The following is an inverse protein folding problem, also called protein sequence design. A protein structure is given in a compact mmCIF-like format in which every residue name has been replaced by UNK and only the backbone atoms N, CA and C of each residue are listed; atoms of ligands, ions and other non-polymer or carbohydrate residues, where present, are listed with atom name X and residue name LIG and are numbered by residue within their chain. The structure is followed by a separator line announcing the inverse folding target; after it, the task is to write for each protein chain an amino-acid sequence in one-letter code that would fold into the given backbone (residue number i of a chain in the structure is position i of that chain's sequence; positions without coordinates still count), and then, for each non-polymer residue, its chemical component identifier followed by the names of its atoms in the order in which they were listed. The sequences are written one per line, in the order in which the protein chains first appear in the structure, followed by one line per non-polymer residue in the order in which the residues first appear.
data_IF_336730548205
#
_entry.id   IF_336730548205
#
_cell.length_a   1.000
_cell.length_b   1.000
_cell.length_c   1.000
_cell.angle_alpha   90.00
_cell.angle_beta   90.00
_cell.angle_gamma   90.00
#
_symmetry.space_group_name_H-M   'P 1'
#
loop_
_entity.id
_entity.type
_entity.pdbx_description
1 polymer ?
#
# COMPACT_ATOMS: atom_id res chain seq x y z
N UNK A 1 -43.61 -10.75 14.77
CA UNK A 1 -43.12 -10.63 13.57
C UNK A 1 -41.79 -10.03 14.21
N UNK A 2 -40.92 -10.84 14.31
CA UNK A 2 -39.48 -10.67 14.61
C UNK A 2 -38.81 -10.91 13.17
N UNK A 3 -38.04 -9.54 12.81
CA UNK A 3 -37.31 -9.86 11.70
C UNK A 3 -36.04 -9.86 12.07
N UNK A 4 -35.23 -11.10 11.77
CA UNK A 4 -34.21 -11.37 12.08
C UNK A 4 -33.03 -10.24 11.43
N UNK A 5 -32.85 -9.59 12.00
CA UNK A 5 -31.34 -8.73 11.54
C UNK A 5 -30.26 -9.39 11.00
N UNK A 6 -29.69 -10.35 10.35
CA UNK A 6 -28.62 -10.49 10.44
C UNK A 6 -27.43 -10.36 10.79
N UNK A 7 -27.07 -10.67 11.69
CA UNK A 7 -25.88 -10.37 12.62
C UNK A 7 -24.38 -10.72 10.85
N UNK A 8 -24.36 -9.90 10.28
CA UNK A 8 -23.34 -10.38 9.43
C UNK A 8 -21.89 -10.15 10.40
N UNK A 9 -21.27 -11.26 10.73
CA UNK A 9 -20.29 -11.14 11.55
C UNK A 9 -18.99 -10.71 10.21
N UNK A 10 -18.42 -9.39 10.60
CA UNK A 10 -17.30 -8.77 9.72
C UNK A 10 -16.06 -9.96 10.01
N UNK A 11 -15.65 -10.87 9.42
CA UNK A 11 -14.41 -11.66 9.28
C UNK A 11 -13.34 -10.81 9.50
N UNK A 12 -12.71 -10.94 10.80
CA UNK A 12 -11.22 -10.32 10.53
C UNK A 12 -10.61 -10.52 9.31
N UNK A 13 -10.28 -9.10 8.99
CA UNK A 13 -9.47 -9.42 7.46
C UNK A 13 -8.29 -10.87 7.86
N UNK A 14 -7.94 -11.42 6.92
CA UNK A 14 -6.57 -12.63 6.84
C UNK A 14 -5.05 -12.18 6.46
N UNK A 15 -4.87 -10.99 7.66
CA UNK A 15 -3.54 -10.56 7.84
C UNK A 15 -2.00 -11.51 7.68
N UNK A 16 -2.03 -12.82 7.21
CA UNK A 16 -0.84 -13.62 7.60
C UNK A 16 -0.58 -13.40 5.82
N UNK A 17 1.13 -13.54 6.22
CA UNK A 17 2.23 -13.06 4.79
C UNK A 17 1.80 -14.40 4.05
N UNK A 18 1.56 -13.69 2.35
CA UNK A 18 1.50 -15.06 1.29
C UNK A 18 2.68 -15.86 1.85
N UNK A 19 2.64 -17.19 1.44
CA UNK A 19 3.47 -18.16 1.21
C UNK A 19 4.48 -17.53 0.06
N UNK A 20 5.79 -17.47 0.06
CA UNK A 20 6.44 -17.33 -0.39
C UNK A 20 6.90 -18.69 -1.40
N UNK A 21 6.61 -18.44 -3.07
CA UNK A 21 6.63 -19.09 -4.04
C UNK A 21 8.66 -19.09 -4.72
N UNK A 22 9.68 -19.93 -4.11
CA UNK A 22 10.56 -19.19 -4.33
C UNK A 22 10.92 -18.77 -5.79
N UNK A 23 10.60 -19.64 -7.04
CA UNK A 23 10.71 -19.40 -8.10
C UNK A 23 10.26 -18.03 -8.83
N UNK A 24 8.70 -17.93 -8.18
CA UNK A 24 7.94 -16.39 -8.30
C UNK A 24 9.24 -14.93 -7.45
N UNK A 25 9.63 -15.50 -6.11
CA UNK A 25 10.46 -14.85 -5.21
C UNK A 25 11.59 -14.09 -6.27
N UNK A 26 12.41 -15.37 -6.59
CA UNK A 26 13.77 -15.21 -7.50
C UNK A 26 13.24 -14.10 -8.65
N UNK A 27 12.79 -14.18 -9.30
CA UNK A 27 12.46 -12.77 -10.34
C UNK A 27 12.13 -11.65 -9.71
N UNK A 28 11.51 -11.88 -8.83
CA UNK A 28 10.87 -9.95 -7.60
C UNK A 28 12.39 -10.09 -7.19
N UNK A 29 13.25 -10.53 -6.86
CA UNK A 29 14.50 -10.39 -6.18
C UNK A 29 15.56 -9.67 -7.22
N UNK A 30 15.06 -10.13 -8.47
CA UNK A 30 15.99 -9.50 -9.31
C UNK A 30 15.61 -8.06 -9.92
N UNK A 31 13.82 -8.23 -9.66
CA UNK A 31 13.87 -7.10 -10.13
C UNK A 31 14.26 -5.96 -9.07
N UNK A 32 13.95 -6.21 -8.14
CA UNK A 32 14.87 -5.28 -6.51
C UNK A 32 16.18 -5.30 -7.21
N UNK A 33 17.05 -5.92 -7.25
CA UNK A 33 18.12 -5.49 -7.24
C UNK A 33 18.35 -4.69 -8.58
N UNK A 34 17.69 -4.63 -9.63
CA UNK A 34 18.04 -4.00 -10.55
C UNK A 34 17.67 -2.40 -10.33
N UNK A 35 16.65 -1.95 -9.31
CA UNK A 35 16.22 -1.03 -8.88
C UNK A 35 16.81 -0.33 -7.59
N UNK A 36 18.01 -1.24 -6.84
CA UNK A 36 18.65 -0.73 -6.50
C UNK A 36 20.18 -0.27 -6.70
N UNK A 37 20.63 -0.79 -8.29
CA UNK A 37 21.46 -0.04 -8.61
C UNK A 37 21.73 0.33 -10.05
N UNK A 38 20.16 0.57 -10.78
CA UNK A 38 19.55 1.71 -11.97
C UNK A 38 18.03 1.91 -11.57
N UNK A 39 17.83 3.71 -11.75
CA UNK A 39 16.79 3.64 -11.77
C UNK A 39 16.45 4.57 -12.87
N UNK A 40 16.39 3.75 -14.83
CA UNK A 40 16.15 4.58 -15.74
C UNK A 40 15.18 3.67 -16.23
N UNK A 41 14.13 4.19 -17.72
CA UNK A 41 13.36 4.10 -17.98
C UNK A 41 13.65 2.50 -18.47
N UNK A 42 14.77 2.04 -19.18
CA UNK A 42 15.30 0.81 -19.53
C UNK A 42 15.15 -0.56 -18.71
N UNK A 43 15.88 -0.05 -17.62
CA UNK A 43 15.94 -0.75 -15.73
C UNK A 43 14.17 -1.26 -15.39
N UNK A 44 13.68 0.07 -15.56
CA UNK A 44 12.15 -0.01 -15.28
C UNK A 44 10.98 -0.85 -16.04
N UNK A 45 11.20 -0.60 -17.19
CA UNK A 45 10.66 -1.49 -17.73
C UNK A 45 10.92 -3.28 -17.91
N UNK A 46 12.58 -3.19 -17.51
CA UNK A 46 13.01 -4.62 -17.47
C UNK A 46 12.46 -5.68 -15.99
N UNK A 47 12.71 -4.46 -15.01
CA UNK A 47 11.76 -4.77 -13.49
C UNK A 47 10.48 -5.01 -13.94
N UNK A 48 9.79 -4.27 -14.80
CA UNK A 48 8.21 -4.42 -15.05
C UNK A 48 8.17 -6.07 -15.87
N UNK A 49 9.19 -6.75 -16.55
CA UNK A 49 9.27 -7.63 -17.50
C UNK A 49 9.60 -8.90 -16.10
N UNK A 50 10.20 -8.66 -15.13
CA UNK A 50 10.48 -9.51 -14.45
C UNK A 50 9.06 -10.08 -13.79
N UNK A 51 8.84 -8.57 -13.04
CA UNK A 51 7.20 -8.68 -12.06
C UNK A 51 6.32 -9.56 -12.74
N UNK A 52 5.76 -9.54 -14.27
CA UNK A 52 5.21 -10.12 -14.98
C UNK A 52 5.51 -11.56 -14.77
N UNK A 53 6.97 -12.02 -15.26
CA UNK A 53 7.52 -13.48 -14.98
C UNK A 53 6.31 -13.99 -13.33
N UNK A 54 7.10 -13.13 -12.35
CA UNK A 54 6.70 -13.51 -11.31
C UNK A 54 5.48 -13.75 -11.00
N UNK A 55 4.39 -12.77 -11.63
CA UNK A 55 2.82 -12.76 -11.39
C UNK A 55 2.57 -14.29 -12.56
N UNK A 56 2.81 -14.87 -13.46
CA UNK A 56 2.44 -15.80 -14.30
C UNK A 56 2.84 -17.35 -13.04
N UNK A 57 3.88 -17.52 -12.32
CA UNK A 57 4.30 -18.55 -11.43
C UNK A 57 3.14 -17.91 -10.17
N UNK A 58 3.11 -16.94 -9.48
CA UNK A 58 2.44 -16.80 -8.05
C UNK A 58 1.44 -15.58 -8.43
N UNK A 59 0.34 -15.68 -9.01
CA UNK A 59 -0.50 -14.48 -8.89
C UNK A 59 -1.38 -14.16 -7.87
N UNK A 60 -0.94 -14.29 -6.85
CA UNK A 60 -1.51 -14.57 -5.28
C UNK A 60 -0.36 -13.18 -4.06
N UNK A 61 0.11 -13.06 -4.91
CA UNK A 61 1.34 -12.41 -3.88
C UNK A 61 1.17 -10.77 -4.17
N UNK A 62 0.65 -10.10 -3.60
CA UNK A 62 0.62 -8.72 -3.72
C UNK A 62 1.21 -7.94 -3.81
N UNK A 63 3.04 -8.48 -3.09
CA UNK A 63 4.12 -7.12 -3.16
C UNK A 63 4.63 -7.40 -4.40
N UNK A 64 4.13 -8.75 -5.22
CA UNK A 64 4.64 -8.17 -7.38
C UNK A 64 3.41 -7.56 -8.27
N UNK A 65 2.10 -7.24 -7.67
CA UNK A 65 1.34 -6.57 -8.13
C UNK A 65 1.70 -4.88 -7.47
N UNK A 66 1.83 -4.67 -6.20
CA UNK A 66 2.14 -3.41 -5.62
C UNK A 66 3.46 -2.57 -6.32
N UNK A 67 4.70 -3.62 -6.48
CA UNK A 67 5.29 -3.16 -7.28
C UNK A 67 5.62 -3.14 -8.24
N UNK A 68 4.44 -3.91 -9.39
CA UNK A 68 4.71 -3.19 -10.83
C UNK A 68 3.73 -1.93 -10.95
N UNK A 69 2.98 -2.16 -10.21
CA UNK A 69 1.54 -0.67 -10.31
C UNK A 69 2.52 0.65 -9.64
N UNK A 70 3.38 0.38 -8.84
CA UNK A 70 4.52 1.68 -8.17
C UNK A 70 4.98 1.87 -9.79
N UNK A 71 5.71 1.11 -10.27
CA UNK A 71 6.12 1.22 -10.98
C UNK A 71 5.93 1.67 -12.62
N UNK A 72 5.15 1.54 -13.06
CA UNK A 72 3.71 2.14 -13.98
C UNK A 72 3.53 3.71 -13.70
N UNK A 73 3.28 3.56 -12.50
CA UNK A 73 2.72 5.22 -12.22
C UNK A 73 3.96 5.86 -12.05
N UNK A 74 5.47 5.57 -11.62
CA UNK A 74 6.37 6.52 -11.59
C UNK A 74 6.96 6.26 -13.52
N UNK A 75 6.45 5.66 -14.01
CA UNK A 75 6.30 6.21 -15.79
C UNK A 75 5.29 7.01 -16.59
N UNK A 76 4.96 7.54 -15.64
CA UNK A 76 2.95 8.48 -16.33
C UNK A 76 2.00 7.24 -16.57
N UNK A 77 2.26 6.19 -16.27
CA UNK A 77 1.19 5.16 -16.76
C UNK A 77 0.14 4.79 -15.58
N UNK A 78 -0.13 6.03 -15.75
CA UNK A 78 -1.37 5.42 -13.98
C UNK A 78 -2.53 4.75 -14.43
N UNK A 79 -3.16 4.71 -15.52
CA UNK A 79 -4.25 4.06 -15.76
C UNK A 79 -3.71 2.61 -15.95
N UNK A 80 -2.27 2.52 -16.38
CA UNK A 80 -1.76 0.86 -16.53
C UNK A 80 -1.45 0.30 -15.04
N UNK A 81 -1.43 1.44 -14.08
CA UNK A 81 -0.68 0.93 -12.59
C UNK A 81 -2.72 0.44 -12.03
N UNK A 82 -3.61 1.09 -12.42
CA UNK A 82 -4.70 1.08 -11.89
C UNK A 82 -5.45 -0.18 -12.35
N UNK A 83 -5.07 -0.55 -13.39
CA UNK A 83 -5.39 -1.80 -14.34
C UNK A 83 -4.72 -2.98 -13.38
N UNK A 84 -3.48 -2.78 -13.15
CA UNK A 84 -2.62 -4.01 -12.24
C UNK A 84 -3.58 -4.17 -10.82
N UNK A 85 -3.62 -2.87 -10.45
CA UNK A 85 -4.27 -3.14 -9.37
C UNK A 85 -5.95 -4.22 -9.14
N UNK A 86 -6.29 -3.87 -9.86
CA UNK A 86 -8.11 -3.81 -10.34
C UNK A 86 -7.71 -5.55 -10.66
N UNK A 87 -6.75 -6.39 -11.29
CA UNK A 87 -6.29 -7.74 -11.03
C UNK A 87 -5.91 -7.97 -10.13
N UNK A 88 -4.68 -7.31 -9.07
CA UNK A 88 -5.24 -7.89 -8.38
C UNK A 88 -6.07 -8.00 -6.79
N UNK A 89 -6.91 -7.23 -6.94
CA UNK A 89 -8.17 -7.28 -5.90
C UNK A 89 -9.14 -8.21 -6.43
N UNK A 90 -8.95 -8.33 -8.11
CA UNK A 90 -10.16 -9.67 -8.45
C UNK A 90 -9.36 -11.03 -7.95
N UNK A 91 -8.07 -11.02 -7.63
CA UNK A 91 -6.83 -12.45 -7.23
C UNK A 91 -7.40 -12.52 -5.62
N UNK A 92 -7.68 -11.57 -5.07
CA UNK A 92 -7.40 -11.49 -3.37
C UNK A 92 -6.50 -11.45 -3.33
N UNK A 93 -5.47 -10.62 -3.76
CA UNK A 93 -4.51 -10.59 -3.79
C UNK A 93 -3.65 -8.76 -3.17
N UNK A 94 -4.74 -8.50 -2.09
CA UNK A 94 -5.00 -7.57 -0.89
C UNK A 94 -4.36 -7.50 0.12
N UNK A 95 -3.42 -6.57 0.65
CA UNK A 95 -2.96 -6.20 2.02
C UNK A 95 -3.21 -4.47 2.16
N UNK A 96 -3.46 -4.22 3.53
CA UNK A 96 -3.30 -2.49 3.68
C UNK A 96 -2.47 -1.54 2.79
N UNK A 97 -1.32 -2.00 2.77
CA UNK A 97 -0.34 -1.41 1.73
C UNK A 97 -0.88 -1.23 0.62
N UNK A 98 -1.34 -2.03 0.20
CA UNK A 98 -1.81 -2.26 -1.10
C UNK A 98 -3.21 -1.55 -1.37
N UNK A 99 -4.05 -1.39 -0.56
CA UNK A 99 -4.86 -0.53 -0.67
C UNK A 99 -5.07 0.88 -0.22
N UNK A 100 -3.93 1.55 0.46
CA UNK A 100 -3.50 2.47 0.38
C UNK A 100 -3.02 3.09 -0.63
N UNK A 101 -2.12 2.19 -1.50
CA UNK A 101 -1.59 2.70 -3.04
C UNK A 101 -2.61 2.93 -3.97
N UNK A 102 -3.67 2.16 -3.70
CA UNK A 102 -4.75 2.05 -4.84
C UNK A 102 -5.71 3.20 -4.56
N UNK A 103 -5.79 3.62 -3.23
CA UNK A 103 -6.13 4.81 -3.00
C UNK A 103 -5.70 6.55 -3.07
N UNK A 104 -4.35 6.07 -3.34
CA UNK A 104 -3.42 7.47 -3.98
C UNK A 104 -3.75 7.50 -5.56
N UNK A 105 -3.75 6.54 -6.13
CA UNK A 105 -3.62 6.48 -7.22
C UNK A 105 -5.14 6.84 -7.90
N UNK A 106 -5.75 6.36 -7.38
CA UNK A 106 -7.25 7.17 -7.74
C UNK A 106 -7.63 8.66 -7.05
N UNK A 107 -7.21 8.64 -6.02
CA UNK A 107 -7.19 10.05 -5.89
C UNK A 107 -6.24 10.85 -6.85
N UNK A 108 -5.34 10.81 -7.29
CA UNK A 108 -4.71 11.02 -8.47
C UNK A 108 -5.65 11.53 -9.54
N UNK A 109 -6.47 10.13 -9.96
CA UNK A 109 -7.46 10.05 -11.11
C UNK A 109 -8.39 10.98 -10.31
N UNK A 110 -8.50 11.66 -9.17
CA UNK A 110 -9.62 12.38 -9.26
C UNK A 110 -10.94 11.80 -8.73
N UNK A 111 -10.55 10.28 -8.56
CA UNK A 111 -11.63 9.04 -8.31
C UNK A 111 -11.98 9.03 -6.57
N UNK A 112 -12.51 10.00 -6.25
CA UNK A 112 -12.42 10.72 -5.09
C UNK A 112 -13.56 9.97 -3.95
N UNK A 113 -14.23 9.43 -4.49
CA UNK A 113 -15.39 8.38 -3.76
C UNK A 113 -14.38 6.94 -3.60
N UNK A 114 -13.88 6.05 -4.59
CA UNK A 114 -13.23 5.16 -4.31
C UNK A 114 -12.10 5.02 -3.81
N UNK A 115 -11.31 6.56 -3.86
CA UNK A 115 -9.90 6.81 -3.24
C UNK A 115 -10.60 7.05 -2.02
N UNK A 116 -11.40 7.10 -1.36
CA UNK A 116 -12.00 7.00 0.06
C UNK A 116 -12.42 5.55 0.63
N UNK A 117 -13.07 5.25 -0.37
CA UNK A 117 -13.09 3.26 0.48
C UNK A 117 -12.23 2.78 0.17
N UNK A 118 -10.87 3.04 -0.68
CA UNK A 118 -9.47 2.53 -0.59
C UNK A 118 -9.18 2.95 0.75
N UNK A 119 -8.75 3.87 1.27
CA UNK A 119 -8.41 4.32 2.18
C UNK A 119 -9.05 3.45 3.14
N UNK A 120 -10.47 3.91 3.51
CA UNK A 120 -11.03 3.32 4.58
C UNK A 120 -11.03 1.75 5.07
N UNK A 121 -10.59 0.63 3.70
CA UNK A 121 -10.30 -0.62 3.94
C UNK A 121 -8.75 -0.93 4.18
N UNK A 122 -7.99 -0.07 4.26
CA UNK A 122 -6.67 0.36 4.37
C UNK A 122 -6.57 0.14 5.73
N UNK A 123 -7.26 0.83 6.18
CA UNK A 123 -7.30 1.36 7.58
C UNK A 123 -8.00 0.31 8.74
N UNK A 124 -8.87 -0.17 7.80
CA UNK A 124 -9.29 -2.08 8.50
C UNK A 124 -8.45 -2.88 8.88
N UNK A 125 -7.42 -3.17 7.42
CA UNK A 125 -6.49 -4.03 7.15
C UNK A 125 -4.99 -3.58 8.77
N UNK A 126 -5.04 -2.26 8.50
CA UNK A 126 -3.61 -1.93 8.83
C UNK A 126 -3.82 -1.61 10.60
N UNK A 127 -5.11 -1.44 10.73
CA UNK A 127 -5.50 -1.73 12.45
C UNK A 127 -5.23 -2.85 12.98
N UNK A 128 -5.88 -3.90 12.33
CA UNK A 128 -6.16 -5.56 12.65
C UNK A 128 -4.30 -6.25 12.48
N UNK A 129 -3.77 -5.44 11.86
CA UNK A 129 -1.73 -5.64 11.66
C UNK A 129 -1.07 -5.12 12.85
N UNK A 130 -1.91 -4.47 13.50
CA UNK A 130 -1.46 -3.57 14.64
C UNK A 130 -1.71 -3.67 15.81
N UNK A 131 -2.81 -4.64 16.11
CA UNK A 131 -3.28 -5.37 16.77
C UNK A 131 -2.63 -6.44 17.24
N UNK A 132 -1.79 -7.28 16.40
CA UNK A 132 -1.08 -8.52 16.34
C UNK A 132 0.01 -7.92 16.34
N UNK A 133 0.91 -7.11 15.74
CA UNK A 133 2.49 -6.66 15.51
C UNK A 133 2.07 -5.18 15.85
N UNK A 134 2.65 -4.64 17.00
CA UNK A 134 1.59 -3.32 17.79
C UNK A 134 3.75 -2.53 17.58
N UNK A 135 4.49 -3.12 17.20
CA UNK A 135 5.87 -2.19 17.36
C UNK A 135 6.86 -2.17 15.61
N UNK A 136 5.01 -2.73 14.96
CA UNK A 136 5.12 -2.20 13.30
C UNK A 136 5.22 -0.72 13.03
N UNK A 137 6.02 -0.44 12.47
CA UNK A 137 6.66 1.35 12.75
C UNK A 137 6.40 1.22 11.13
N UNK A 138 6.21 0.54 10.25
CA UNK A 138 5.40 0.70 8.71
C UNK A 138 4.16 0.47 9.05
N UNK A 139 3.66 -0.53 9.33
CA UNK A 139 2.09 -0.44 9.42
C UNK A 139 1.54 0.79 10.09
N UNK A 140 2.45 1.09 11.24
CA UNK A 140 1.42 2.86 11.97
C UNK A 140 2.15 3.54 10.99
N UNK A 141 2.84 4.10 10.24
CA UNK A 141 2.88 5.02 9.09
C UNK A 141 2.10 5.20 8.34
N UNK A 142 1.67 4.12 7.58
CA UNK A 142 0.46 3.63 6.59
C UNK A 142 -0.69 3.81 7.35
N UNK A 143 -0.87 3.31 8.59
CA UNK A 143 -2.43 3.65 9.31
C UNK A 143 -2.09 5.49 9.05
N UNK A 144 -1.68 6.05 9.92
CA UNK A 144 -1.21 7.32 10.10
C UNK A 144 -1.45 8.12 9.17
N UNK A 145 -0.98 7.70 7.72
CA UNK A 145 -1.07 8.22 6.34
C UNK A 145 -2.68 8.17 5.88
N UNK A 146 -3.04 6.76 5.70
CA UNK A 146 -4.25 6.77 5.34
C UNK A 146 -5.63 7.16 6.16
N UNK A 147 -5.81 7.39 7.36
CA UNK A 147 -5.97 7.78 8.28
C UNK A 147 -6.83 9.29 7.77
N UNK A 148 -5.22 10.21 7.55
CA UNK A 148 -5.30 11.41 7.32
C UNK A 148 -5.96 11.77 5.83
N UNK A 149 -5.66 10.84 5.06
CA UNK A 149 -5.99 10.75 3.57
C UNK A 149 -7.80 10.53 3.82
N UNK A 150 -8.65 9.78 4.45
CA UNK A 150 -9.69 9.14 5.17
C UNK A 150 -10.16 10.33 5.40
N UNK A 151 -9.81 11.27 6.05
CA UNK A 151 -9.91 12.37 7.01
C UNK A 151 -9.99 13.49 6.03
N UNK A 152 -9.47 13.71 4.98
CA UNK A 152 -9.64 14.38 4.08
C UNK A 152 -8.29 16.04 4.86
N UNK A 153 -7.44 15.77 5.62
CA UNK A 153 -6.84 16.67 6.81
C UNK A 153 -5.40 15.92 7.13
N UNK A 154 -4.36 16.54 6.87
CA UNK A 154 -3.28 16.18 7.30
C UNK A 154 -2.72 16.48 8.55
N UNK A 155 -3.84 17.42 9.38
CA UNK A 155 -3.19 18.32 10.58
C UNK A 155 -3.36 16.94 11.68
N UNK A 156 -3.82 15.93 11.63
CA UNK A 156 -4.25 14.73 12.23
C UNK A 156 -2.92 13.73 11.68
N UNK A 157 -2.11 13.99 11.10
CA UNK A 157 -1.06 13.36 10.56
C UNK A 157 0.09 13.16 11.62
N UNK A 158 0.51 12.04 12.22
CA UNK A 158 1.19 11.84 13.32
C UNK A 158 1.29 13.30 14.55
N UNK A 159 0.21 13.83 14.83
CA UNK A 159 -0.53 14.20 15.98
C UNK A 159 -0.01 14.17 16.99
N UNK A 160 0.10 13.08 17.57
CA UNK A 160 0.21 12.47 19.22
C UNK A 160 2.00 12.27 18.79
N UNK A 161 3.24 12.66 18.38
CA UNK A 161 4.26 13.09 18.70
C UNK A 161 4.92 12.17 19.63
N UNK A 162 4.48 12.71 21.00
CA UNK A 162 5.34 12.13 22.31
C UNK A 162 4.65 10.55 22.66
N UNK A 163 3.41 10.47 22.11
CA UNK A 163 3.17 8.80 22.40
C UNK A 163 4.09 8.33 21.62
N UNK A 164 3.68 8.97 20.05
CA UNK A 164 4.62 7.51 18.56
C UNK A 164 6.12 7.52 19.44
N UNK A 165 6.79 8.52 19.74
CA UNK A 165 8.38 8.27 20.07
C UNK A 165 8.24 7.76 21.46
N UNK A 166 7.71 7.39 22.79
CA UNK A 166 7.11 6.15 23.95
C UNK A 166 6.95 5.14 23.46
N UNK A 167 6.24 4.93 21.89
CA UNK A 167 5.80 3.81 20.90
C UNK A 167 7.19 3.14 20.64
N UNK A 168 7.72 3.74 19.69
CA UNK A 168 9.21 3.70 18.82
C UNK A 168 10.50 4.27 19.27
N UNK A 169 10.64 4.32 20.77
CA UNK A 169 12.02 4.63 21.48
C UNK A 169 13.54 4.93 20.49
N UNK A 170 12.97 3.26 19.85
CA UNK A 170 14.46 3.00 18.79
C UNK A 170 14.99 3.59 17.56
N UNK A 171 13.44 4.66 17.10
CA UNK A 171 13.21 4.84 15.58
C UNK A 171 13.10 6.19 15.78
N UNK A 172 13.96 6.94 16.62
CA UNK A 172 13.27 8.50 16.50
C UNK A 172 14.01 9.16 15.45
N UNK A 173 15.05 9.37 15.10
CA UNK A 173 15.27 10.01 13.23
C UNK A 173 14.54 9.62 12.63
N UNK A 174 14.15 8.53 11.77
CA UNK A 174 13.46 7.98 11.38
C UNK A 174 11.80 8.33 10.86
N UNK A 175 11.14 8.70 12.31
CA UNK A 175 9.80 9.14 12.62
C UNK A 175 10.22 10.69 12.43
N UNK A 176 11.03 11.18 12.68
CA UNK A 176 11.31 12.90 12.64
C UNK A 176 11.40 12.61 11.46
N UNK A 177 12.09 12.07 10.47
CA UNK A 177 12.00 12.03 9.17
C UNK A 177 10.60 12.18 8.09
N UNK A 178 10.23 11.41 8.87
CA UNK A 178 8.47 10.64 8.26
C UNK A 178 7.72 11.94 8.55
N UNK A 179 7.63 12.36 9.84
CA UNK A 179 6.22 13.02 10.00
C UNK A 179 6.69 14.30 9.07
N UNK A 180 7.54 14.80 8.26
CA UNK A 180 7.44 15.85 7.82
C UNK A 180 6.96 15.66 5.82
N UNK A 181 6.82 14.55 5.67
CA UNK A 181 5.76 14.00 4.67
C UNK A 181 4.54 14.13 5.09
N UNK A 182 3.84 15.24 4.52
CA UNK A 182 2.69 15.48 4.39
C UNK A 182 1.47 14.30 3.32
N UNK A 183 0.66 13.61 3.63
CA UNK A 183 -0.44 12.69 2.94
C UNK A 183 -0.49 12.89 1.91
N UNK A 184 -1.09 14.06 1.64
CA UNK A 184 -1.87 14.39 0.25
C UNK A 184 -0.60 15.19 -0.35
N UNK A 185 0.13 15.31 -0.08
CA UNK A 185 1.70 15.79 -0.93
C UNK A 185 2.22 14.61 -1.91
N UNK A 186 1.83 13.44 -1.47
CA UNK A 186 2.37 12.14 -2.18
C UNK A 186 0.50 11.91 -3.15
N UNK A 187 -0.30 12.03 -3.21
CA UNK A 187 -1.30 12.21 -4.17
C UNK A 187 -0.98 13.83 -5.27
N UNK A 188 -0.10 14.73 -4.64
CA UNK A 188 -0.14 15.70 -5.68
C UNK A 188 1.02 15.35 -6.32
N UNK A 189 2.30 15.11 -5.95
CA UNK A 189 3.33 14.07 -6.89
C UNK A 189 2.67 13.05 -8.20
N UNK A 190 1.91 12.29 -7.53
CA UNK A 190 1.56 11.10 -8.15
C UNK A 190 0.31 12.02 -9.70
N UNK A 191 0.02 12.98 -9.04
CA UNK A 191 -0.29 13.57 -10.45
C UNK A 191 0.38 15.16 -11.29
N UNK A 192 1.68 14.86 -11.09
CA UNK A 192 3.10 15.78 -11.52
C UNK A 192 3.07 15.01 -12.66
N UNK A 193 3.48 13.61 -12.40
CA UNK A 193 3.84 12.29 -13.30
C UNK A 193 3.15 12.35 -14.55
#
# INVERSE_FOLDING_TARGET
ICTAVGCHSRQKPDIRPHPVNLSADSFYQQAVAILQSSYDVDSTRKCISLLDRALSIDSLNPDYYGTKAKLLAEMGELDSALHVQTLAMERKAITGEYLFQLGLFQAAKDMNADAHQSFGKSLEILRAVLEQYPDSLGAFILEESANALYQGADSIYMKDIDGIRKRFPNRLLEIEMIRRLKPHSLVKQIKKI
#
